data_IF_691722978679
#
_entry.id   IF_691722978679
#
_cell.length_a   1.000
_cell.length_b   1.000
_cell.length_c   1.000
_cell.angle_alpha   90.00
_cell.angle_beta   90.00
_cell.angle_gamma   90.00
#
_symmetry.space_group_name_H-M   'P 1'
#
loop_
_entity.id
_entity.type
_entity.pdbx_description
1 polymer ?
#
# COMPACT_ATOMS: atom_id res chain seq x y z
N UNK A 1 19.27 -16.80 20.45
CA UNK A 1 19.82 -16.96 19.42
C UNK A 1 20.06 -15.88 18.71
N UNK A 2 20.78 -14.83 18.31
CA UNK A 2 20.58 -13.66 17.59
C UNK A 2 20.33 -14.21 16.05
N UNK A 3 18.98 -13.68 15.78
CA UNK A 3 18.12 -14.01 14.80
C UNK A 3 19.16 -13.52 13.47
N UNK A 4 19.72 -14.27 12.58
CA UNK A 4 20.72 -14.48 11.47
C UNK A 4 19.77 -14.03 10.75
N UNK A 5 19.79 -12.49 9.88
CA UNK A 5 19.31 -11.95 9.02
C UNK A 5 19.99 -12.16 7.70
N UNK A 6 19.45 -12.90 6.75
CA UNK A 6 19.89 -13.05 6.18
C UNK A 6 19.61 -12.19 5.00
N UNK A 7 20.44 -11.47 4.26
CA UNK A 7 20.55 -10.54 3.18
C UNK A 7 20.10 -10.89 1.95
N UNK A 8 19.24 -10.54 1.11
CA UNK A 8 18.50 -11.25 -0.02
C UNK A 8 19.66 -10.95 -1.31
N UNK A 9 19.82 -11.12 -2.10
CA UNK A 9 20.21 -11.54 -3.36
C UNK A 9 19.84 -9.92 -3.64
N UNK A 10 20.43 -8.73 -3.94
CA UNK A 10 20.07 -7.54 -4.85
C UNK A 10 19.67 -7.54 -5.97
N UNK A 11 20.47 -8.19 -6.99
CA UNK A 11 19.96 -8.84 -8.66
C UNK A 11 19.29 -10.18 -9.18
N UNK A 12 18.99 -10.54 -7.90
CA UNK A 12 17.82 -12.07 -8.75
C UNK A 12 16.70 -11.71 -8.00
N UNK A 13 15.42 -12.73 -8.88
CA UNK A 13 14.55 -13.18 -8.32
C UNK A 13 14.65 -14.47 -7.58
N UNK A 14 13.79 -14.39 -6.48
CA UNK A 14 13.62 -15.73 -5.62
C UNK A 14 12.28 -16.07 -6.08
N UNK A 15 12.73 -17.27 -6.37
CA UNK A 15 11.66 -18.85 -7.10
C UNK A 15 11.04 -19.23 -6.06
N UNK A 16 9.90 -19.08 -4.82
CA UNK A 16 9.36 -20.16 -3.86
C UNK A 16 8.42 -21.16 -4.94
N UNK A 17 8.98 -22.49 -4.93
CA UNK A 17 8.10 -23.74 -5.47
C UNK A 17 7.13 -24.19 -3.85
N UNK A 18 6.36 -23.29 -3.89
CA UNK A 18 5.25 -23.62 -2.34
C UNK A 18 3.72 -24.60 -3.08
N UNK A 19 3.21 -25.45 -2.57
CA UNK A 19 2.54 -26.10 -2.79
C UNK A 19 1.14 -25.80 -2.10
N UNK A 20 1.37 -24.67 -1.86
CA UNK A 20 -0.25 -23.73 -1.32
C UNK A 20 -0.58 -22.54 -2.02
N UNK A 21 -1.48 -22.12 -2.10
CA UNK A 21 -1.98 -20.63 -2.37
C UNK A 21 -1.39 -19.53 -1.65
N UNK A 22 -0.40 -18.41 -1.54
CA UNK A 22 -0.09 -17.77 -0.20
C UNK A 22 -1.18 -16.92 -0.03
N UNK A 23 -2.47 -17.09 -0.65
CA UNK A 23 -3.17 -16.23 -0.61
C UNK A 23 -5.07 -16.66 0.30
N UNK A 24 -5.08 -17.90 -0.28
CA UNK A 24 -6.56 -18.50 0.13
C UNK A 24 -5.87 -20.15 0.90
N UNK A 25 -4.51 -20.17 1.05
CA UNK A 25 -4.39 -21.36 1.43
C UNK A 25 -4.76 -23.17 0.73
N UNK A 26 -5.33 -22.74 -0.78
CA UNK A 26 -5.74 -23.81 -1.57
C UNK A 26 -4.52 -24.42 -2.10
N UNK A 27 -4.58 -25.93 -2.19
CA UNK A 27 -3.32 -26.55 -2.32
C UNK A 27 -3.02 -26.56 -4.01
N UNK A 28 -2.14 -26.49 -4.38
CA UNK A 28 -1.98 -26.52 -6.03
C UNK A 28 -1.10 -27.18 -6.82
N UNK A 29 -2.39 -27.55 -7.44
CA UNK A 29 -1.84 -28.89 -8.48
C UNK A 29 -1.83 -28.00 -9.85
N UNK A 30 -1.04 -28.97 -10.80
CA UNK A 30 -0.42 -28.34 -11.99
C UNK A 30 -2.04 -27.41 -12.74
N UNK A 31 -2.96 -27.53 -13.14
CA UNK A 31 -4.08 -27.01 -13.49
C UNK A 31 -4.53 -25.81 -12.78
N UNK A 32 -4.35 -25.56 -11.74
CA UNK A 32 -5.67 -24.57 -11.04
C UNK A 32 -4.27 -23.64 -10.47
N UNK A 33 -2.71 -23.87 -10.63
CA UNK A 33 -1.93 -22.85 -10.50
C UNK A 33 -1.13 -21.71 -11.51
N UNK A 34 -0.72 -20.85 -11.32
CA UNK A 34 0.36 -20.09 -12.53
C UNK A 34 1.50 -19.32 -11.73
N UNK A 35 2.80 -19.21 -11.92
CA UNK A 35 3.69 -18.10 -11.37
C UNK A 35 2.92 -16.53 -11.03
N UNK A 36 3.16 -16.15 -10.06
CA UNK A 36 2.79 -14.90 -9.39
C UNK A 36 4.20 -13.83 -9.35
N UNK A 37 4.18 -13.01 -9.76
CA UNK A 37 4.65 -11.65 -9.38
C UNK A 37 4.20 -10.62 -8.19
N UNK A 38 4.89 -11.08 -6.85
CA UNK A 38 4.36 -10.86 -5.46
C UNK A 38 4.34 -9.09 -5.67
N UNK A 39 5.53 -8.15 -6.58
CA UNK A 39 5.17 -6.99 -7.05
C UNK A 39 5.42 -7.39 -8.58
N UNK A 40 3.42 -7.33 -9.29
CA UNK A 40 3.66 -7.00 -10.32
C UNK A 40 4.45 -6.59 -11.41
N UNK A 41 4.99 -7.07 -12.67
CA UNK A 41 5.59 -5.92 -13.32
C UNK A 41 5.40 -4.96 -14.19
N UNK A 42 4.09 -4.97 -14.31
CA UNK A 42 3.07 -3.81 -14.50
C UNK A 42 2.90 -3.04 -13.52
N UNK A 43 3.29 -3.38 -12.16
CA UNK A 43 2.74 -2.56 -10.90
C UNK A 43 3.61 -1.15 -10.81
N UNK A 44 4.76 -1.14 -11.31
CA UNK A 44 5.71 -0.63 -11.35
C UNK A 44 6.21 0.24 -12.84
N UNK A 45 6.86 1.52 -12.73
CA UNK A 45 8.04 1.72 -13.98
C UNK A 45 8.49 0.35 -14.74
N UNK A 46 8.02 0.58 -16.34
CA UNK A 46 8.93 -0.76 -17.11
C UNK A 46 10.37 -0.50 -16.69
N UNK A 47 10.72 -2.32 -17.13
CA UNK A 47 12.40 -1.99 -16.56
C UNK A 47 12.41 -1.70 -14.99
N UNK A 48 12.26 -1.05 -14.34
CA UNK A 48 12.81 -1.05 -12.55
C UNK A 48 13.09 -2.34 -12.19
N UNK A 49 12.33 -3.20 -12.48
CA UNK A 49 12.61 -4.74 -12.17
C UNK A 49 13.65 -5.42 -12.50
N UNK A 50 14.19 -4.56 -13.78
CA UNK A 50 15.31 -5.77 -14.73
C UNK A 50 16.80 -5.74 -13.02
N UNK A 51 17.32 -6.70 -13.18
CA UNK A 51 18.65 -6.81 -12.12
C UNK A 51 18.24 -6.43 -10.85
N UNK A 52 16.85 -6.57 -10.51
CA UNK A 52 16.53 -5.85 -8.58
C UNK A 52 15.95 -7.22 -8.46
N UNK A 53 15.70 -7.24 -6.76
CA UNK A 53 15.25 -8.42 -6.14
C UNK A 53 13.58 -8.31 -6.82
N UNK A 54 13.10 -9.30 -7.01
CA UNK A 54 11.38 -9.77 -6.50
C UNK A 54 10.79 -11.44 -6.07
N UNK A 55 9.96 -11.45 -5.66
CA UNK A 55 9.49 -13.00 -5.45
C UNK A 55 8.53 -13.43 -6.32
N UNK A 56 9.01 -14.35 -6.73
CA UNK A 56 8.11 -15.37 -7.50
C UNK A 56 7.64 -16.48 -7.23
N UNK A 57 6.14 -16.62 -6.89
CA UNK A 57 5.87 -17.99 -5.91
C UNK A 57 4.66 -18.39 -7.19
N UNK A 58 3.96 -19.31 -6.60
CA UNK A 58 2.55 -19.91 -6.93
C UNK A 58 1.42 -19.74 -6.35
N UNK A 59 0.65 -19.18 -7.19
CA UNK A 59 -0.79 -19.03 -6.76
C UNK A 59 -1.64 -19.18 -7.49
N UNK A 60 -3.27 -19.91 -7.01
CA UNK A 60 -4.11 -20.41 -7.73
C UNK A 60 -4.52 -19.44 -8.88
N UNK A 61 -4.57 -19.34 -9.78
CA UNK A 61 -5.21 -18.70 -10.90
C UNK A 61 -6.53 -17.72 -10.64
N UNK A 62 -7.36 -18.11 -10.00
CA UNK A 62 -8.57 -16.77 -9.41
C UNK A 62 -7.49 -15.59 -8.47
N UNK A 63 -6.33 -16.14 -7.29
CA UNK A 63 -5.62 -15.10 -6.60
C UNK A 63 -5.29 -14.35 -7.46
N UNK A 64 -4.26 -14.92 -8.35
CA UNK A 64 -3.44 -14.27 -9.67
C UNK A 64 -4.42 -13.53 -9.97
N UNK A 65 -5.45 -13.49 -10.61
CA UNK A 65 -6.38 -12.58 -11.55
C UNK A 65 -6.81 -11.52 -10.73
N UNK A 66 -7.43 -11.90 -9.07
CA UNK A 66 -8.05 -10.66 -8.16
C UNK A 66 -6.70 -9.79 -8.26
N UNK A 67 -5.79 -10.27 -7.62
CA UNK A 67 -4.74 -9.37 -7.59
C UNK A 67 -4.47 -7.93 -9.13
N UNK A 68 -4.09 -9.35 -9.60
CA UNK A 68 -3.83 -8.70 -11.62
C UNK A 68 -4.78 -7.47 -11.83
N UNK A 69 -5.76 -7.95 -11.19
CA UNK A 69 -7.21 -6.74 -10.96
C UNK A 69 -6.89 -5.48 -10.38
N UNK A 70 -6.16 -6.14 -8.98
CA UNK A 70 -6.51 -4.86 -8.43
C UNK A 70 -5.26 -3.79 -8.39
N UNK A 71 -3.89 -4.54 -9.34
CA UNK A 71 -2.97 -3.87 -9.71
C UNK A 71 -2.92 -2.97 -10.41
N UNK A 72 -4.13 -3.10 -11.53
CA UNK A 72 -4.40 -2.23 -12.54
C UNK A 72 -4.15 -1.19 -12.61
N UNK A 73 -5.69 -0.91 -11.97
CA UNK A 73 -5.89 0.76 -11.81
C UNK A 73 -4.90 1.56 -10.46
N UNK A 74 -4.61 0.67 -9.63
CA UNK A 74 -4.11 1.11 -8.31
C UNK A 74 -2.50 1.46 -8.85
N UNK A 75 -1.94 0.87 -9.85
CA UNK A 75 -0.67 1.30 -10.38
C UNK A 75 -0.51 2.72 -10.83
N UNK A 76 -1.99 2.10 -11.67
CA UNK A 76 -1.96 3.51 -13.21
C UNK A 76 -2.13 5.18 -12.00
N UNK A 77 -3.06 4.86 -11.19
CA UNK A 77 -3.34 6.27 -10.24
C UNK A 77 -2.09 6.61 -8.95
N UNK A 78 -1.85 5.83 -8.68
CA UNK A 78 -0.34 5.81 -7.63
C UNK A 78 0.95 6.34 -8.73
N UNK A 79 1.03 5.49 -9.64
CA UNK A 79 2.71 6.44 -10.68
C UNK A 79 1.70 8.06 -11.37
N UNK A 80 0.62 7.97 -11.64
CA UNK A 80 0.03 8.91 -12.12
C UNK A 80 0.40 10.58 -10.76
N UNK A 81 -0.44 10.23 -10.02
CA UNK A 81 -0.02 10.68 -8.59
C UNK A 81 1.17 11.14 -8.32
N UNK A 82 2.43 10.94 -8.77
CA UNK A 82 3.80 10.92 -8.33
C UNK A 82 4.28 11.88 -9.59
N UNK A 83 3.53 12.30 -10.66
CA UNK A 83 3.66 13.13 -11.45
C UNK A 83 3.16 14.75 -11.51
N UNK A 84 1.75 14.14 -11.10
CA UNK A 84 1.15 15.69 -10.73
C UNK A 84 1.38 16.59 -9.51
N UNK A 85 2.14 15.63 -8.75
CA UNK A 85 2.66 16.95 -7.39
C UNK A 85 4.56 16.95 -7.87
N UNK A 86 5.05 16.62 -9.03
CA UNK A 86 6.44 16.32 -8.45
C UNK A 86 6.64 16.73 -10.28
N UNK A 87 6.15 16.60 -11.37
CA UNK A 87 6.67 16.64 -12.86
C UNK A 87 7.92 16.91 -12.90
N UNK A 88 8.55 18.03 -12.50
CA UNK A 88 10.04 18.48 -13.39
C UNK A 88 10.91 18.19 -12.47
N UNK A 89 10.42 17.16 -11.28
CA UNK A 89 11.51 16.31 -10.78
C UNK A 89 11.50 14.80 -11.12
N UNK A 90 10.74 14.13 -11.78
CA UNK A 90 10.79 13.08 -12.43
C UNK A 90 10.84 13.04 -13.87
N UNK A 91 11.94 11.60 -14.32
CA UNK A 91 12.47 11.41 -15.39
C UNK A 91 11.18 11.72 -16.35
N UNK A 92 11.74 11.46 -17.70
CA UNK A 92 10.42 11.53 -19.05
C UNK A 92 10.39 10.10 -18.69
N UNK A 93 11.34 9.27 -18.91
CA UNK A 93 10.89 8.00 -19.16
C UNK A 93 9.76 7.66 -18.02
N UNK A 94 9.18 8.16 -16.75
CA UNK A 94 8.45 7.31 -15.69
C UNK A 94 7.08 8.21 -16.26
N UNK A 95 7.47 9.39 -16.70
CA UNK A 95 6.14 10.68 -17.23
C UNK A 95 5.51 9.71 -18.26
N UNK A 96 6.35 9.10 -19.18
CA UNK A 96 6.04 8.15 -20.42
C UNK A 96 5.23 7.38 -19.98
N UNK A 97 6.01 6.19 -19.46
CA UNK A 97 5.03 5.39 -18.24
C UNK A 97 3.96 5.49 -17.81
N UNK A 98 3.69 6.24 -17.05
CA UNK A 98 2.12 7.16 -16.46
C UNK A 98 1.35 7.79 -17.21
N UNK A 99 1.85 7.91 -18.43
CA UNK A 99 0.43 8.76 -19.66
C UNK A 99 0.16 7.20 -20.64
N UNK A 100 1.02 6.19 -20.56
CA UNK A 100 0.91 5.24 -21.04
C UNK A 100 -0.35 4.30 -20.06
N UNK A 101 -0.13 4.14 -18.84
CA UNK A 101 -1.52 3.55 -18.10
C UNK A 101 -2.36 4.08 -17.78
N UNK A 102 -2.48 5.53 -17.46
CA UNK A 102 -3.84 6.29 -17.37
C UNK A 102 -4.61 6.06 -18.84
N UNK A 103 -3.89 6.00 -19.93
CA UNK A 103 -4.84 5.71 -21.04
C UNK A 103 -5.21 4.91 -21.20
N UNK A 104 -5.06 3.57 -20.81
CA UNK A 104 -5.17 2.10 -20.79
C UNK A 104 -6.44 1.50 -19.42
N UNK A 105 -5.73 2.16 -17.96
CA UNK A 105 -6.23 1.53 -17.11
C UNK A 105 -7.92 2.06 -16.88
N UNK A 106 -8.66 1.49 -16.44
CA UNK A 106 -10.07 1.73 -16.31
C UNK A 106 -9.92 2.23 -14.36
N UNK A 107 -10.09 3.09 -14.06
CA UNK A 107 -10.93 3.41 -12.29
C UNK A 107 -12.14 2.34 -11.85
N UNK A 108 -11.87 1.80 -10.97
CA UNK A 108 -12.82 0.65 -10.66
C UNK A 108 -13.99 1.98 -10.41
N UNK A 109 -13.22 2.87 -9.52
CA UNK A 109 -14.66 4.25 -8.63
C UNK A 109 -15.16 4.76 -9.15
N UNK A 110 -14.60 4.81 -11.04
CA UNK A 110 -15.30 5.70 -11.64
C UNK A 110 -16.27 4.86 -13.37
N UNK A 111 -15.85 3.82 -13.50
CA UNK A 111 -15.47 3.31 -14.29
C UNK A 111 -15.02 3.36 -15.76
N UNK A 112 -14.58 4.50 -15.62
CA UNK A 112 -13.80 5.61 -16.82
C UNK A 112 -12.18 5.27 -16.94
N UNK A 113 -11.77 5.31 -17.89
CA UNK A 113 -10.51 5.56 -18.01
C UNK A 113 -9.90 6.30 -16.91
N UNK A 114 -8.56 6.27 -16.25
CA UNK A 114 -8.11 6.95 -15.73
C UNK A 114 -7.22 8.45 -15.49
N UNK A 115 -6.98 8.94 -16.87
CA UNK A 115 -7.07 9.59 -18.03
C UNK A 115 -8.13 11.03 -18.05
N UNK A 116 -9.50 10.35 -17.80
CA UNK A 116 -10.80 10.89 -17.50
C UNK A 116 -11.57 10.75 -16.63
N UNK A 117 -10.75 10.18 -15.62
CA UNK A 117 -11.61 9.77 -14.21
C UNK A 117 -11.49 10.77 -13.17
N UNK A 118 -12.21 11.76 -12.90
CA UNK A 118 -12.60 12.45 -12.23
C UNK A 118 -13.68 12.30 -10.94
N UNK A 119 -13.22 12.68 -9.71
CA UNK A 119 -14.27 12.39 -8.80
C UNK A 119 -14.76 13.82 -8.95
N UNK A 120 -16.21 14.23 -9.28
CA UNK A 120 -16.54 15.37 -8.79
C UNK A 120 -17.54 15.20 -7.29
N UNK A 121 -17.31 16.31 -6.44
CA UNK A 121 -18.17 16.65 -5.98
C UNK A 121 -18.75 18.02 -5.31
N UNK A 122 -20.35 17.71 -5.39
CA UNK A 122 -20.86 19.30 -5.32
C UNK A 122 -21.15 19.49 -3.43
N UNK A 123 -20.50 20.62 -3.42
CA UNK A 123 -20.68 20.99 -1.97
C UNK A 123 -21.69 22.41 -1.63
N UNK A 124 -23.13 22.18 -1.39
CA UNK A 124 -23.68 22.68 -0.95
C UNK A 124 -24.07 23.55 0.23
N UNK A 125 -23.29 24.67 0.73
CA UNK A 125 -23.25 25.62 2.01
C UNK A 125 -24.35 26.74 2.65
N UNK A 126 -25.03 26.57 3.40
CA UNK A 126 -26.12 28.11 3.64
C UNK A 126 -25.22 29.00 3.46
N UNK A 127 -25.16 30.10 3.14
CA UNK A 127 -24.30 31.65 3.68
C UNK A 127 -24.84 32.57 4.12
N UNK A 128 -26.49 32.87 4.05
CA UNK A 128 -27.20 33.66 4.73
C UNK A 128 -28.74 33.38 4.49
N UNK A 129 -29.67 34.05 5.40
CA UNK A 129 -31.21 33.94 5.27
C UNK A 129 -31.80 33.53 3.89
N UNK A 130 -32.01 32.39 3.25
CA UNK A 130 -32.43 32.03 2.07
C UNK A 130 -31.21 32.05 0.84
N UNK A 131 -30.26 31.93 1.33
CA UNK A 131 -29.20 32.06 0.28
C UNK A 131 -28.04 30.71 0.46
N UNK A 132 -27.99 29.83 -0.51
CA UNK A 132 -26.94 28.92 -0.56
C UNK A 132 -26.12 28.99 -1.64
N UNK A 133 -24.79 28.95 -1.19
CA UNK A 133 -23.37 28.76 -2.13
C UNK A 133 -23.29 27.51 -2.51
N UNK A 134 -22.99 26.78 -3.73
CA UNK A 134 -22.89 25.70 -4.18
C UNK A 134 -21.58 25.87 -4.80
N UNK A 135 -20.62 24.51 -4.83
CA UNK A 135 -19.58 24.92 -5.03
C UNK A 135 -18.88 23.41 -5.82
N UNK A 136 -18.64 23.26 -6.68
CA UNK A 136 -18.34 21.94 -7.65
C UNK A 136 -17.00 21.58 -7.55
N UNK A 137 -16.38 20.59 -6.77
CA UNK A 137 -14.68 20.14 -6.76
C UNK A 137 -15.12 19.07 -7.11
N UNK A 138 -13.94 19.38 -8.16
CA UNK A 138 -13.15 18.43 -9.33
C UNK A 138 -11.81 17.63 -8.40
N UNK A 139 -11.46 16.51 -8.25
CA UNK A 139 -10.19 15.43 -7.88
C UNK A 139 -9.74 14.83 -8.65
N UNK A 140 -8.45 14.49 -8.75
CA UNK A 140 -7.66 13.44 -9.75
C UNK A 140 -8.19 12.15 -9.29
N UNK A 141 -8.05 11.56 -10.33
CA UNK A 141 -8.58 9.77 -10.25
C UNK A 141 -7.97 9.51 -8.60
N UNK A 142 -8.96 8.85 -8.07
CA UNK A 142 -9.16 8.13 -6.42
C UNK A 142 -8.95 6.53 -6.81
N UNK A 143 -8.05 6.26 -5.85
CA UNK A 143 -8.60 4.69 -5.44
C UNK A 143 -8.96 4.26 -4.47
N UNK A 144 -10.41 3.33 -4.68
CA UNK A 144 -11.09 3.17 -3.51
C UNK A 144 -10.36 2.30 -2.22
N UNK A 145 -10.53 2.93 -1.02
CA UNK A 145 -9.90 2.18 0.02
C UNK A 145 -9.84 0.84 0.35
N UNK A 146 -11.48 0.23 0.19
CA UNK A 146 -11.31 -1.15 0.30
C UNK A 146 -10.19 -1.72 -0.86
N UNK A 147 -9.97 -1.29 -1.91
CA UNK A 147 -9.27 -2.35 -2.82
C UNK A 147 -7.91 -1.92 -2.84
N UNK A 148 -7.63 -0.77 -2.13
CA UNK A 148 -6.03 -0.47 -1.70
C UNK A 148 -5.50 -1.22 -0.85
N UNK A 149 -6.41 -1.61 0.36
CA UNK A 149 -5.93 -2.65 1.48
C UNK A 149 -6.19 -4.26 1.19
N UNK A 150 -6.51 -4.19 -0.12
CA UNK A 150 -6.88 -5.75 -0.36
C UNK A 150 -5.79 -5.76 -1.09
N UNK A 151 -4.85 -4.95 -1.77
CA UNK A 151 -3.92 -4.91 -2.33
C UNK A 151 -2.80 -5.50 -1.57
N UNK A 152 -3.05 -4.77 -0.91
CA UNK A 152 -1.69 -4.31 0.50
C UNK A 152 -1.62 -5.63 1.28
N UNK A 153 -3.02 -5.96 1.53
CA UNK A 153 -3.35 -7.92 2.51
C UNK A 153 -2.92 -9.00 1.01
N UNK A 154 -3.17 -8.58 -0.11
CA UNK A 154 -2.25 -9.66 -0.70
C UNK A 154 -0.60 -9.44 -0.79
N UNK A 155 -0.35 -8.98 -0.84
CA UNK A 155 0.86 -8.10 -0.94
C UNK A 155 2.22 -8.47 0.52
N UNK A 156 1.64 -8.21 1.86
CA UNK A 156 2.30 -8.52 2.53
C UNK A 156 2.16 -10.04 3.23
N UNK A 157 0.64 -10.29 2.48
CA UNK A 157 0.76 -12.12 2.67
C UNK A 157 1.52 -12.98 2.17
N UNK A 158 2.17 -12.71 0.56
CA UNK A 158 2.73 -12.90 0.13
C UNK A 158 4.36 -12.89 0.61
N UNK A 159 4.48 -11.58 0.99
CA UNK A 159 6.07 -11.63 2.08
C UNK A 159 6.33 -11.94 3.52
N UNK A 160 5.22 -12.51 3.66
CA UNK A 160 4.71 -13.48 5.61
C UNK A 160 4.95 -14.94 5.23
N UNK A 161 4.33 -15.33 4.08
CA UNK A 161 4.16 -16.52 3.45
C UNK A 161 5.49 -17.21 3.26
N UNK A 162 6.71 -15.94 2.96
CA UNK A 162 7.95 -16.47 2.34
C UNK A 162 8.85 -16.45 3.43
N UNK A 163 8.41 -15.27 4.24
CA UNK A 163 9.27 -15.40 5.46
C UNK A 163 9.35 -16.41 6.29
N UNK A 164 7.88 -17.30 6.62
CA UNK A 164 7.14 -18.69 7.79
C UNK A 164 7.69 -19.66 6.53
N UNK A 165 7.83 -19.97 5.01
CA UNK A 165 8.24 -20.80 4.65
C UNK A 165 9.15 -21.94 4.70
N UNK A 166 8.64 -22.94 5.06
CA UNK A 166 9.20 -24.27 5.20
C UNK A 166 9.90 -24.89 4.03
N UNK A 167 11.11 -25.25 4.24
CA UNK A 167 11.42 -25.99 2.51
C UNK A 167 11.25 -27.14 2.75
N UNK A 168 11.09 -28.26 3.43
CA UNK A 168 10.76 -29.66 3.88
C UNK A 168 9.39 -29.84 3.44
N UNK A 169 8.17 -29.05 3.88
CA UNK A 169 6.45 -28.71 3.53
C UNK A 169 6.59 -28.20 2.73
N UNK A 170 7.43 -27.39 1.91
CA UNK A 170 7.14 -26.25 0.98
C UNK A 170 5.54 -25.35 1.05
N UNK A 171 5.57 -25.36 2.37
CA UNK A 171 4.28 -24.01 2.82
C UNK A 171 4.92 -23.24 3.62
N UNK A 172 4.24 -22.14 3.68
CA UNK A 172 4.71 -21.13 4.15
C UNK A 172 3.12 -20.75 5.07
N UNK A 173 3.43 -20.07 6.38
CA UNK A 173 2.31 -19.72 7.19
C UNK A 173 1.42 -18.65 6.78
N UNK A 174 0.57 -18.77 7.43
CA UNK A 174 -0.30 -17.70 7.65
C UNK A 174 -0.65 -16.82 9.05
N UNK A 175 -1.11 -15.25 9.23
CA UNK A 175 -1.30 -14.99 10.11
C UNK A 175 -2.69 -15.24 10.83
N UNK A 176 -2.50 -15.59 12.38
CA UNK A 176 -3.91 -15.41 12.74
C UNK A 176 -5.02 -14.56 13.30
N UNK A 177 -6.03 -13.97 13.43
CA UNK A 177 -6.61 -12.65 13.88
C UNK A 177 -7.04 -11.48 12.91
N UNK A 178 -6.76 -11.30 11.85
CA UNK A 178 -7.05 -10.95 10.58
C UNK A 178 -5.88 -9.69 10.23
N UNK A 179 -6.19 -8.45 9.76
CA UNK A 179 -5.81 -7.94 8.83
C UNK A 179 -6.09 -6.54 9.06
N UNK A 180 -5.28 -5.39 10.25
CA UNK A 180 -6.11 -4.65 10.70
C UNK A 180 -5.65 -3.02 9.97
N UNK A 181 -6.08 -2.51 8.93
CA UNK A 181 -5.27 -1.64 8.17
C UNK A 181 -5.96 -0.20 8.92
N UNK A 182 -4.78 0.66 9.00
CA UNK A 182 -4.53 1.89 10.16
C UNK A 182 -5.11 3.02 9.18
N UNK A 183 -4.07 3.20 8.11
CA UNK A 183 -3.52 4.38 7.49
C UNK A 183 -3.45 4.43 6.00
N UNK A 184 -3.88 5.25 4.92
CA UNK A 184 -3.51 5.57 3.86
C UNK A 184 -2.75 6.48 3.42
N UNK A 185 -1.83 7.25 2.78
CA UNK A 185 -1.56 8.48 2.64
C UNK A 185 -0.71 8.78 0.87
N UNK A 186 -0.78 10.03 0.43
CA UNK A 186 -0.38 10.47 -0.68
C UNK A 186 0.82 10.94 0.25
N UNK A 187 2.34 10.65 -1.25
CA UNK A 187 2.83 12.03 -0.69
C UNK A 187 3.41 13.10 0.12
N UNK A 188 2.46 13.89 -0.33
CA UNK A 188 2.30 14.88 0.39
C UNK A 188 2.00 15.57 1.75
N UNK A 189 1.14 14.01 2.25
CA UNK A 189 0.61 13.85 3.62
C UNK A 189 1.27 12.70 4.50
N UNK A 190 2.38 12.36 4.25
CA UNK A 190 2.81 11.46 5.14
C UNK A 190 3.16 11.68 6.41
N UNK A 191 3.55 12.91 6.75
CA UNK A 191 3.77 13.48 8.08
C UNK A 191 2.81 14.04 8.65
N UNK A 192 1.75 13.24 8.64
CA UNK A 192 0.59 13.65 8.99
C UNK A 192 0.46 13.08 10.41
N UNK A 193 0.19 12.82 11.68
CA UNK A 193 0.49 12.85 13.01
C UNK A 193 0.26 11.29 13.59
N UNK A 194 -0.79 10.57 12.94
CA UNK A 194 -0.91 9.37 12.89
C UNK A 194 0.03 8.49 11.77
N UNK A 195 0.72 9.11 11.22
CA UNK A 195 1.91 8.41 10.24
C UNK A 195 3.54 8.41 11.38
N UNK A 196 3.45 9.85 11.67
CA UNK A 196 4.52 10.15 12.95
C UNK A 196 4.06 8.88 14.16
N UNK A 197 3.02 8.94 14.25
CA UNK A 197 2.69 8.24 15.90
C UNK A 197 2.92 6.48 15.59
N UNK A 198 3.00 6.08 14.25
CA UNK A 198 2.83 4.74 13.85
C UNK A 198 4.04 4.57 13.48
N UNK A 199 5.10 5.33 12.87
CA UNK A 199 6.68 4.98 12.66
C UNK A 199 7.62 5.14 14.08
N UNK A 200 6.94 6.21 15.13
CA UNK A 200 7.68 6.16 16.47
C UNK A 200 7.24 4.89 17.31
N UNK A 201 6.30 4.36 17.06
CA UNK A 201 5.84 3.22 17.99
C UNK A 201 6.31 2.21 17.19
N UNK A 202 6.59 1.17 15.55
CA UNK A 202 7.09 0.25 15.57
C UNK A 202 8.14 0.23 14.96
N UNK A 203 9.34 1.71 14.84
CA UNK A 203 10.59 1.56 14.66
C UNK A 203 11.87 0.43 15.44
N UNK A 204 11.13 0.33 16.86
CA UNK A 204 12.02 -0.28 17.75
C UNK A 204 11.77 -1.77 17.92
N UNK A 205 10.52 -2.36 16.97
CA UNK A 205 9.86 -3.38 17.01
C UNK A 205 11.00 -3.97 15.89
N UNK A 206 11.41 -5.28 16.45
CA UNK A 206 11.92 -6.08 15.49
C UNK A 206 11.69 -6.50 13.81
N UNK A 207 12.38 -6.20 13.29
CA UNK A 207 12.57 -6.13 11.94
C UNK A 207 12.24 -7.69 11.26
N UNK A 208 11.04 -8.15 10.54
CA UNK A 208 11.49 -9.36 10.08
C UNK A 208 11.38 -9.41 8.68
N UNK A 209 11.03 -8.34 8.21
CA UNK A 209 11.36 -8.53 6.36
C UNK A 209 11.32 -6.38 6.01
N UNK A 210 12.38 -6.67 5.28
CA UNK A 210 12.70 -5.31 4.82
C UNK A 210 12.71 -5.39 3.35
N UNK A 211 12.36 -4.93 2.36
CA UNK A 211 12.42 -4.72 0.96
C UNK A 211 12.62 -3.17 0.49
N UNK A 212 13.45 -2.82 -0.38
CA UNK A 212 13.34 -1.64 -0.78
C UNK A 212 13.78 -2.16 -2.25
N UNK A 213 13.13 -2.37 -3.43
CA UNK A 213 13.37 -2.94 -4.79
C UNK A 213 12.42 -1.82 -5.98
N UNK A 214 12.73 -2.05 -6.99
CA UNK A 214 12.23 -1.45 -8.18
C UNK A 214 13.10 -0.12 -7.70
N UNK A 215 14.02 0.29 -7.76
CA UNK A 215 14.53 1.93 -7.79
C UNK A 215 14.10 2.50 -6.40
N UNK A 216 13.44 1.98 -5.56
CA UNK A 216 12.88 2.38 -4.55
C UNK A 216 10.88 3.03 -5.00
N UNK A 217 10.12 2.36 -6.31
CA UNK A 217 9.23 2.40 -6.51
C UNK A 217 8.59 1.25 -5.85
N UNK A 218 8.90 0.19 -4.97
CA UNK A 218 8.39 -0.41 -4.21
C UNK A 218 8.88 -0.97 -2.69
N UNK A 219 8.32 0.08 -1.73
CA UNK A 219 8.88 -0.55 0.03
C UNK A 219 7.77 -1.89 0.53
N UNK A 220 8.84 -2.36 0.97
CA UNK A 220 7.40 -2.92 2.38
C UNK A 220 8.36 -3.85 3.36
N UNK A 221 7.74 -3.44 4.68
CA UNK A 221 8.46 -3.55 5.95
C UNK A 221 7.45 -4.57 6.89
N UNK A 222 7.80 -5.16 7.62
CA UNK A 222 7.08 -6.61 8.59
C UNK A 222 8.01 -6.14 9.70
N UNK A 223 7.37 -5.75 10.68
CA UNK A 223 7.83 -6.19 12.06
C UNK A 223 7.05 -6.95 13.43
N UNK A 224 8.16 -7.54 13.79
CA UNK A 224 7.18 -8.49 15.35
C UNK A 224 7.33 -7.70 16.04
N UNK A 225 5.80 -7.35 17.26
CA UNK A 225 5.93 -6.93 18.59
C UNK A 225 6.47 -7.50 19.32
N UNK A 226 7.55 -7.05 19.97
CA UNK A 226 8.55 -7.65 21.15
C UNK A 226 7.86 -8.73 22.19
N UNK A 227 6.46 -8.70 22.51
CA UNK A 227 5.47 -9.63 23.61
C UNK A 227 4.34 -9.61 23.23
N UNK A 228 3.57 -9.54 21.95
CA UNK A 228 2.44 -9.91 21.75
C UNK A 228 2.38 -10.59 20.12
N UNK A 229 1.50 -11.54 19.88
CA UNK A 229 0.85 -12.02 18.63
C UNK A 229 0.92 -10.81 17.23
N UNK A 230 1.29 -10.06 17.01
CA UNK A 230 1.04 -8.79 16.30
C UNK A 230 2.02 -8.35 15.60
N UNK A 231 1.96 -7.77 14.55
CA UNK A 231 3.13 -7.64 13.49
C UNK A 231 2.43 -6.35 13.11
N UNK A 232 3.31 -4.82 13.11
CA UNK A 232 3.21 -3.81 12.11
C UNK A 232 4.07 -4.23 10.39
N UNK A 233 3.21 -3.84 9.59
CA UNK A 233 3.67 -3.32 8.05
C UNK A 233 3.59 -2.78 7.77
N UNK A 234 4.28 -1.67 6.85
CA UNK A 234 3.71 -0.90 5.87
C UNK A 234 4.35 -1.10 4.61
N UNK A 235 3.71 -0.75 3.28
CA UNK A 235 3.91 -0.41 1.79
C UNK A 235 4.04 1.26 1.52
N UNK A 236 5.07 1.24 0.13
CA UNK A 236 5.22 2.41 -0.40
C UNK A 236 4.82 1.80 -1.84
N UNK A 237 3.86 2.46 -2.53
CA UNK A 237 4.00 2.06 -3.91
C UNK A 237 4.12 3.62 -4.77
N UNK A 238 4.98 3.43 -5.96
CA UNK A 238 5.40 4.46 -7.08
C UNK A 238 6.23 5.35 -6.42
N UNK A 239 6.69 5.56 -5.12
CA UNK A 239 7.03 6.75 -4.56
C UNK A 239 6.16 8.08 -3.90
N UNK A 240 4.92 7.24 -4.13
CA UNK A 240 3.64 8.47 -3.76
C UNK A 240 2.41 7.92 -2.67
N UNK A 241 2.30 6.76 -2.62
CA UNK A 241 1.51 6.26 -1.93
C UNK A 241 1.52 5.23 -0.79
N UNK A 242 1.73 5.40 0.45
CA UNK A 242 1.85 4.84 1.44
C UNK A 242 0.39 3.83 2.56
N UNK A 243 0.63 3.10 2.87
CA UNK A 243 -0.19 2.10 3.44
C UNK A 243 0.20 1.98 4.53
N UNK A 244 -0.10 1.47 5.88
CA UNK A 244 0.52 1.04 7.54
C UNK A 244 -0.90 0.37 7.87
N UNK A 245 -0.36 -0.15 8.71
CA UNK A 245 -1.51 -1.30 9.59
C UNK A 245 -0.83 -2.37 10.48
N UNK A 246 -1.61 -2.93 10.92
CA UNK A 246 -1.27 -4.34 11.52
C UNK A 246 -1.62 -5.58 11.33
N UNK A 247 -1.50 -7.03 11.56
CA UNK A 247 -2.05 -8.15 11.91
C UNK A 247 -1.37 -8.76 12.45
N UNK A 248 -2.46 -10.04 12.41
CA UNK A 248 -2.36 -10.86 14.29
C UNK A 248 -3.24 -10.56 15.28
N UNK A 249 -2.88 -10.30 16.70
CA UNK A 249 -4.40 -10.68 17.38
C UNK A 249 -4.85 -9.13 16.62
N UNK A 250 -6.08 -8.76 17.17
CA UNK A 250 -6.69 -7.57 17.14
C UNK A 250 -6.40 -6.63 18.23
N UNK A 251 -6.76 -7.16 19.27
CA UNK A 251 -6.65 -6.38 20.79
C UNK A 251 -5.54 -5.72 20.76
N UNK A 252 -4.30 -5.96 20.67
CA UNK A 252 -3.06 -5.23 20.87
C UNK A 252 -3.04 -4.41 20.04
N UNK A 253 -3.13 -4.73 18.69
CA UNK A 253 -2.94 -3.82 17.18
C UNK A 253 -4.18 -2.32 17.88
N UNK A 254 -5.09 -2.74 18.37
CA UNK A 254 -6.40 -1.81 18.24
C UNK A 254 -5.77 -0.77 19.94
N UNK A 255 -5.19 -1.52 20.85
CA UNK A 255 -4.73 -0.65 22.04
C UNK A 255 -3.51 0.21 21.69
N UNK A 256 -2.78 -0.02 20.97
CA UNK A 256 -1.54 0.77 20.29
C UNK A 256 -2.46 2.16 19.18
N UNK A 257 -3.07 1.86 18.45
CA UNK A 257 -3.96 2.58 17.60
C UNK A 257 -4.62 3.33 18.54
N UNK A 258 -5.27 3.41 19.60
CA UNK A 258 -5.51 4.22 20.54
C UNK A 258 -5.01 5.21 21.24
N UNK A 259 -3.16 4.58 21.18
CA UNK A 259 -2.53 5.94 21.29
C UNK A 259 -2.47 7.25 20.55
N UNK A 260 -2.66 6.88 19.27
CA UNK A 260 -2.48 7.60 18.09
C UNK A 260 -3.32 8.96 18.42
N UNK A 261 -2.54 10.07 18.23
CA UNK A 261 -3.17 11.24 17.99
C UNK A 261 -4.29 11.13 17.08
N UNK A 262 -5.30 11.56 17.42
CA UNK A 262 -6.30 12.31 16.49
C UNK A 262 -6.23 12.82 15.25
N UNK A 263 -6.18 12.93 14.07
CA UNK A 263 -6.31 14.05 13.14
C UNK A 263 -7.14 15.03 13.43
N UNK A 264 -6.50 16.14 13.51
CA UNK A 264 -7.09 17.40 13.64
C UNK A 264 -7.71 18.13 11.81
N UNK A 265 -9.24 17.83 12.10
CA UNK A 265 -10.03 18.69 10.88
C UNK A 265 -10.72 19.68 10.75
N UNK A 266 -10.64 20.44 10.19
CA UNK A 266 -11.73 22.07 10.46
C UNK A 266 -12.87 21.79 9.77
N UNK A 267 -13.75 21.98 10.46
CA UNK A 267 -15.12 21.71 9.63
C UNK A 267 -15.24 23.07 9.54
N UNK A 268 -15.74 22.93 8.36
CA UNK A 268 -16.36 24.13 7.41
C UNK A 268 -17.90 24.74 7.42
N UNK A 269 -18.28 23.54 7.70
CA UNK A 269 -19.72 23.30 7.52
C UNK A 269 -20.30 22.37 8.41
N UNK A 270 -21.38 22.64 8.88
CA UNK A 270 -22.07 20.91 9.73
C UNK A 270 -23.58 21.55 9.48
N UNK A 271 -24.45 20.67 8.50
CA UNK A 271 -25.85 20.58 8.28
C UNK A 271 -26.42 19.38 8.89
N UNK A 272 -27.45 19.21 9.22
CA UNK A 272 -28.52 17.77 9.68
C UNK A 272 -27.41 16.78 9.41
N UNK A 273 -27.45 16.36 8.13
CA UNK A 273 -27.44 14.98 7.61
C UNK A 273 -25.90 15.08 6.71
N UNK A 274 -25.02 16.09 6.95
CA UNK A 274 -23.84 16.46 6.41
C UNK A 274 -22.85 17.25 6.95
N UNK A 275 -21.65 16.51 6.85
CA UNK A 275 -20.54 17.76 7.43
C UNK A 275 -19.65 17.84 6.38
N UNK A 276 -18.84 19.58 5.91
CA UNK A 276 -17.54 19.39 5.41
C UNK A 276 -16.51 19.55 6.32
N UNK A 277 -15.19 18.84 6.49
CA UNK A 277 -14.29 19.10 7.00
C UNK A 277 -13.06 18.98 6.14
N UNK A 278 -12.24 20.02 6.30
CA UNK A 278 -10.78 19.73 5.52
C UNK A 278 -9.19 19.75 6.79
N UNK A 279 -8.37 19.52 6.39
CA UNK A 279 -7.27 19.56 7.15
C UNK A 279 -6.25 19.92 5.75
N UNK A 280 -5.38 20.00 6.04
CA UNK A 280 -3.82 20.80 5.37
C UNK A 280 -2.91 19.48 5.40
N UNK A 281 -2.68 19.10 4.60
CA UNK A 281 -1.67 17.77 3.99
C UNK A 281 -0.26 18.26 4.65
N UNK A 282 0.28 17.44 5.32
CA UNK A 282 2.23 17.36 5.99
C UNK A 282 2.57 16.78 5.33
N UNK A 283 3.58 17.28 4.66
CA UNK A 283 5.01 16.60 4.11
C UNK A 283 5.75 16.24 5.20
N UNK A 284 6.49 15.06 4.71
CA UNK A 284 7.17 14.82 5.88
C UNK A 284 8.78 14.86 4.96
N UNK A 285 9.79 15.29 6.00
CA UNK A 285 11.26 15.43 5.77
C UNK A 285 11.78 14.62 5.53
N UNK A 286 12.33 14.28 4.60
CA UNK A 286 13.37 12.48 4.01
C UNK A 286 14.00 12.08 5.24
N UNK A 287 14.85 13.10 6.37
CA UNK A 287 15.88 12.59 7.62
C UNK A 287 14.64 12.35 9.28
N UNK A 288 13.19 12.67 8.97
CA UNK A 288 12.35 12.19 9.70
C UNK A 288 11.19 10.91 9.35
N UNK A 289 12.05 10.24 8.46
CA UNK A 289 11.58 8.97 7.50
C UNK A 289 11.93 7.79 8.21
N UNK A 290 11.35 7.31 9.37
CA UNK A 290 11.65 6.30 9.94
C UNK A 290 11.17 4.82 9.63
N UNK A 291 10.10 4.82 8.65
CA UNK A 291 9.42 4.14 7.94
C UNK A 291 10.11 2.46 7.60
N UNK A 292 10.96 2.49 7.22
CA UNK A 292 11.27 1.64 6.18
C UNK A 292 12.74 1.38 6.69
N UNK A 293 13.41 2.06 7.80
CA UNK A 293 14.94 1.73 8.73
C UNK A 293 14.90 0.20 8.92
N UNK A 294 16.15 -0.07 8.93
CA UNK A 294 16.62 -1.68 9.34
C UNK A 294 17.62 -1.49 10.65
N UNK A 295 18.81 -0.39 10.78
CA UNK A 295 19.23 -0.69 11.80
C UNK A 295 18.96 0.84 12.43
N UNK A 296 18.35 -0.49 13.98
CA UNK A 296 18.11 0.51 15.44
C UNK A 296 18.74 -0.64 16.50
#
# INVERSE_FOLDING_TARGET
MPNLFSELPTNRVTLLKNLTCPYCGVELIQDNHNEEHVIGRKFIPKGFLNGQWNLILRACKKCNLDKSELENDISAITLAGRIWFDSDKVEKSIVNEAHRKIKRSKSKLTGKLVKDSQVEKTITVPFFNGGTITSKFVSAPQIESSRSFELAKMQIMAFFYFITFNDDTKKGGFWQDGFHPVSKAHHADWGNIEYKAFMHTVVTWEPCWVVITANGFFKSIIRRHPYQECWSWALEWNKNYRLIGFFGDREPAQAIVNTFPSMEMTTISKGDKSFLRLRRHVRLDEKDDLLFVWND
#
